data_IF_029312470856
#
_entry.id   IF_029312470856
#
_cell.length_a   1.000
_cell.length_b   1.000
_cell.length_c   1.000
_cell.angle_alpha   90.00
_cell.angle_beta   90.00
_cell.angle_gamma   90.00
#
_symmetry.space_group_name_H-M   'P 1'
#
loop_
_entity.id
_entity.type
_entity.pdbx_description
1 polymer ?
#
# COMPACT_ATOMS: atom_id res chain seq x y z
N UNK A 1 -41.98 11.11 10.04
CA UNK A 1 -42.01 11.77 8.43
C UNK A 1 -41.04 10.99 7.91
N UNK A 2 -41.20 10.27 6.55
CA UNK A 2 -40.39 9.31 5.69
C UNK A 2 -39.44 10.54 5.51
N UNK A 3 -38.56 9.89 5.30
CA UNK A 3 -37.17 10.95 5.10
C UNK A 3 -37.02 10.28 3.55
N UNK A 4 -37.50 11.39 2.33
CA UNK A 4 -37.09 11.08 0.88
C UNK A 4 -35.58 11.15 1.02
N UNK A 5 -35.01 10.34 0.69
CA UNK A 5 -33.94 9.54 0.84
C UNK A 5 -32.72 10.18 -0.52
N UNK A 6 -34.13 9.86 -1.73
CA UNK A 6 -33.91 10.27 -3.29
C UNK A 6 -33.50 11.68 -3.26
N UNK A 7 -34.47 12.25 -3.00
CA UNK A 7 -34.56 13.98 -2.78
C UNK A 7 -33.45 14.41 -1.73
N UNK A 8 -33.24 14.24 -1.06
CA UNK A 8 -32.11 14.47 -0.45
C UNK A 8 -30.67 13.98 -1.34
N UNK A 9 -30.23 12.99 -1.65
CA UNK A 9 -29.49 12.80 -2.43
C UNK A 9 -29.08 13.83 -3.83
N UNK A 10 -30.43 13.95 -4.26
CA UNK A 10 -30.45 14.97 -5.31
C UNK A 10 -29.85 16.80 -5.38
N UNK A 11 -30.29 16.91 -3.90
CA UNK A 11 -30.01 18.04 -3.49
C UNK A 11 -28.61 18.21 -3.15
N UNK A 12 -28.00 17.02 -2.29
CA UNK A 12 -26.48 17.01 -2.11
C UNK A 12 -25.73 17.30 -3.15
N UNK A 13 -25.87 16.63 -4.53
CA UNK A 13 -25.49 15.79 -5.84
C UNK A 13 -25.31 17.47 -6.31
N UNK A 14 -26.11 18.25 -6.01
CA UNK A 14 -26.23 19.68 -6.44
C UNK A 14 -24.82 20.66 -5.89
N UNK A 15 -25.14 20.26 -4.45
CA UNK A 15 -23.96 21.17 -3.45
C UNK A 15 -22.41 20.56 -3.92
N UNK A 16 -22.35 19.22 -3.76
CA UNK A 16 -20.88 18.66 -3.69
C UNK A 16 -20.54 18.13 -5.03
N UNK A 17 -21.24 18.03 -6.43
CA UNK A 17 -21.09 17.86 -7.43
C UNK A 17 -20.65 16.77 -7.42
N UNK A 18 -20.25 15.78 -6.56
CA UNK A 18 -19.29 14.38 -6.16
C UNK A 18 -20.41 13.37 -5.82
N UNK A 19 -20.61 12.13 -6.82
CA UNK A 19 -21.67 11.04 -5.94
C UNK A 19 -20.58 10.28 -4.72
N UNK A 20 -19.34 10.90 -5.08
CA UNK A 20 -18.58 9.93 -4.07
C UNK A 20 -19.04 10.94 -2.23
N UNK A 21 -18.52 12.01 -2.60
CA UNK A 21 -19.07 12.65 -1.39
C UNK A 21 -20.44 12.64 -0.91
N UNK A 22 -21.28 12.60 -1.54
CA UNK A 22 -22.76 12.66 -1.60
C UNK A 22 -22.72 10.95 -0.61
N UNK A 23 -22.41 9.78 -0.97
CA UNK A 23 -22.36 9.02 -0.21
C UNK A 23 -21.53 8.62 0.81
N UNK A 24 -20.48 9.36 0.78
CA UNK A 24 -19.64 9.61 2.19
C UNK A 24 -20.55 10.91 3.19
N UNK A 25 -21.19 11.40 2.68
CA UNK A 25 -22.21 12.50 3.69
C UNK A 25 -23.40 11.82 4.36
N UNK A 26 -23.58 10.85 3.31
CA UNK A 26 -24.64 9.97 3.92
C UNK A 26 -24.68 9.42 4.90
N UNK A 27 -23.28 7.99 4.84
CA UNK A 27 -23.03 7.43 5.75
C UNK A 27 -22.38 8.07 7.14
N UNK A 28 -21.89 9.26 7.32
CA UNK A 28 -21.34 9.86 8.00
C UNK A 28 -23.02 10.75 8.84
N UNK A 29 -23.60 10.96 8.50
CA UNK A 29 -24.33 12.02 8.72
C UNK A 29 -25.75 11.74 8.71
N UNK A 30 -26.24 10.14 7.99
CA UNK A 30 -27.23 10.07 7.63
C UNK A 30 -28.42 10.93 6.10
N UNK A 31 -29.08 10.97 5.79
CA UNK A 31 -29.97 12.10 4.88
C UNK A 31 -30.81 12.98 5.10
N UNK A 32 -29.82 13.48 5.92
CA UNK A 32 -30.37 14.74 6.09
C UNK A 32 -29.31 15.89 5.84
N UNK A 33 -30.17 17.48 5.24
CA UNK A 33 -29.16 18.02 5.04
C UNK A 33 -28.87 19.09 5.78
N UNK A 34 -27.39 19.42 6.49
CA UNK A 34 -26.34 20.14 7.16
C UNK A 34 -26.11 20.71 6.39
N UNK A 35 -25.81 21.95 6.25
CA UNK A 35 -24.41 23.42 5.05
C UNK A 35 -23.22 22.73 6.16
N UNK A 36 -23.39 23.13 7.60
CA UNK A 36 -21.70 22.30 8.23
C UNK A 36 -21.59 21.55 8.23
N UNK A 37 -22.33 20.43 7.73
CA UNK A 37 -21.22 19.44 7.55
C UNK A 37 -21.00 18.52 5.91
N UNK A 38 -21.51 19.59 5.35
CA UNK A 38 -21.01 19.54 3.94
C UNK A 38 -19.81 20.40 3.64
N UNK A 39 -19.65 21.74 4.50
CA UNK A 39 -18.59 21.98 4.86
C UNK A 39 -17.43 21.40 4.99
N UNK A 40 -17.49 20.89 6.19
CA UNK A 40 -16.95 19.80 7.00
C UNK A 40 -16.42 18.81 5.85
N UNK A 41 -17.12 17.76 4.86
CA UNK A 41 -16.77 17.23 3.50
C UNK A 41 -15.84 17.83 3.08
N UNK A 42 -16.56 19.25 2.38
CA UNK A 42 -15.65 19.69 1.14
C UNK A 42 -13.88 20.36 2.11
N UNK A 43 -14.12 20.39 3.21
CA UNK A 43 -12.57 21.00 3.36
C UNK A 43 -11.99 20.10 3.62
N UNK A 44 -12.40 18.39 4.22
CA UNK A 44 -11.97 17.56 4.56
C UNK A 44 -10.79 16.85 2.60
N UNK A 45 -11.73 17.08 1.47
CA UNK A 45 -11.53 17.08 0.63
C UNK A 45 -10.60 17.95 -0.18
N UNK A 46 -10.62 18.90 0.30
CA UNK A 46 -9.33 19.98 0.07
C UNK A 46 -8.08 19.97 0.59
N UNK A 47 -8.04 19.60 2.35
CA UNK A 47 -7.10 19.20 2.77
C UNK A 47 -6.46 17.88 2.38
N UNK A 48 -7.46 17.09 2.13
CA UNK A 48 -6.47 15.80 1.32
C UNK A 48 -5.81 16.10 -0.03
N UNK A 49 -5.95 17.04 -1.12
CA UNK A 49 -5.83 17.45 -2.33
C UNK A 49 -4.62 18.20 -1.92
N UNK A 50 -4.41 19.12 -0.63
CA UNK A 50 -3.42 19.89 -0.36
C UNK A 50 -2.29 18.90 0.04
N UNK A 51 -2.39 17.99 1.05
CA UNK A 51 -1.76 17.31 1.90
C UNK A 51 -0.84 16.26 0.55
N UNK A 52 -1.55 15.58 0.06
CA UNK A 52 -1.22 14.95 -1.50
C UNK A 52 0.03 15.42 -1.90
N UNK A 53 0.24 17.07 -2.36
CA UNK A 53 1.11 18.02 -3.05
C UNK A 53 1.53 19.03 -2.77
N UNK A 54 2.42 19.36 -1.86
CA UNK A 54 2.67 20.45 -1.11
C UNK A 54 4.27 20.79 -2.08
N UNK A 55 4.31 22.53 -1.94
CA UNK A 55 5.47 22.78 -2.51
C UNK A 55 5.47 23.72 -3.92
N UNK A 56 6.53 24.61 -4.24
CA UNK A 56 6.95 25.34 -5.53
C UNK A 56 7.42 23.96 -6.74
N UNK A 57 7.21 23.94 -7.55
CA UNK A 57 8.38 22.96 -8.62
C UNK A 57 7.25 22.14 -9.79
N UNK A 58 7.59 21.50 -10.64
CA UNK A 58 6.83 20.34 -11.44
C UNK A 58 6.27 19.58 -10.72
N UNK A 59 5.57 18.82 -11.51
CA UNK A 59 4.46 17.95 -11.35
C UNK A 59 5.73 16.75 -11.53
N UNK A 60 6.10 15.99 -10.19
CA UNK A 60 6.74 14.54 -10.65
C UNK A 60 6.15 13.52 -11.00
N UNK A 61 4.72 13.63 -10.96
CA UNK A 61 4.16 12.07 -11.33
C UNK A 61 3.41 12.65 -13.30
N UNK A 62 3.54 11.70 -13.53
CA UNK A 62 2.82 11.41 -15.08
C UNK A 62 1.91 10.50 -14.93
N UNK A 63 0.75 10.16 -16.06
CA UNK A 63 0.01 9.14 -16.11
C UNK A 63 0.48 8.57 -17.22
N UNK A 64 -0.11 6.89 -17.25
CA UNK A 64 0.70 5.92 -18.10
C UNK A 64 -0.67 5.34 -18.05
N UNK A 65 -1.43 4.82 -19.19
CA UNK A 65 -2.66 3.52 -19.92
C UNK A 65 -2.10 2.41 -19.66
N UNK A 66 -2.88 1.64 -18.94
CA UNK A 66 -3.05 0.05 -18.54
C UNK A 66 -4.18 -0.41 -19.33
N UNK A 67 -3.68 -1.67 -19.46
CA UNK A 67 -5.49 -3.00 -19.94
C UNK A 67 -5.45 -3.72 -18.80
N UNK A 68 -6.76 -3.76 -18.06
CA UNK A 68 -6.82 -5.13 -17.28
C UNK A 68 -6.41 -6.38 -17.29
N UNK A 69 -5.86 -7.24 -17.14
CA UNK A 69 -6.03 -8.61 -17.33
C UNK A 69 -7.16 -9.65 -16.89
N UNK A 70 -8.11 -8.83 -16.22
CA UNK A 70 -8.82 -9.76 -15.22
C UNK A 70 -10.31 -9.77 -16.00
N UNK A 71 -10.55 -8.45 -16.48
CA UNK A 71 -11.33 -7.93 -17.44
C UNK A 71 -11.46 -7.45 -18.51
N UNK A 72 -10.45 -7.34 -19.77
CA UNK A 72 -9.92 -6.55 -20.42
C UNK A 72 -10.49 -4.91 -20.41
N UNK A 73 -10.86 -4.50 -19.48
CA UNK A 73 -11.49 -3.08 -19.71
C UNK A 73 -9.78 -2.10 -19.66
N UNK A 74 -9.78 -1.47 -20.98
CA UNK A 74 -8.66 -0.71 -21.38
C UNK A 74 -8.51 0.89 -20.81
N UNK A 75 -7.92 1.77 -20.56
CA UNK A 75 -7.38 3.26 -20.65
C UNK A 75 -7.18 3.50 -18.35
N UNK A 76 -7.05 2.11 -18.41
CA UNK A 76 -6.93 2.24 -16.80
C UNK A 76 -5.71 3.07 -16.33
N UNK A 77 -6.09 4.43 -15.82
CA UNK A 77 -4.90 5.35 -15.40
C UNK A 77 -3.98 4.64 -14.26
N UNK A 78 -2.95 4.28 -14.76
CA UNK A 78 -1.78 4.40 -13.66
C UNK A 78 -1.13 5.44 -13.67
N UNK A 79 -0.51 5.88 -12.24
CA UNK A 79 0.27 7.36 -11.96
C UNK A 79 1.87 6.37 -11.72
N UNK A 80 3.04 7.26 -12.47
CA UNK A 80 4.22 6.94 -12.67
C UNK A 80 4.93 8.15 -12.10
N UNK A 81 6.45 8.43 -10.98
CA UNK A 81 7.35 8.90 -10.66
C UNK A 81 8.14 9.06 -12.37
N UNK A 82 8.41 10.50 -12.60
CA UNK A 82 9.80 10.84 -13.31
C UNK A 82 11.09 10.33 -12.50
N UNK A 83 11.63 9.72 -13.01
CA UNK A 83 13.05 9.11 -13.28
C UNK A 83 13.70 10.67 -12.17
N UNK A 84 14.33 10.12 -11.10
CA UNK A 84 15.52 11.23 -10.15
C UNK A 84 14.53 12.51 -9.65
N UNK A 85 12.45 12.33 -9.56
CA UNK A 85 12.18 13.68 -9.20
C UNK A 85 12.10 13.85 -7.91
N UNK A 86 12.02 12.08 -7.09
CA UNK A 86 11.90 12.37 -5.57
C UNK A 86 13.23 12.02 -5.48
N UNK A 87 13.62 12.19 -4.23
CA UNK A 87 14.08 11.04 -3.08
C UNK A 87 13.51 10.38 -2.23
N UNK A 88 13.54 9.40 -2.29
CA UNK A 88 13.27 8.10 -1.51
C UNK A 88 14.12 7.70 -0.45
N UNK A 89 13.55 8.35 0.60
CA UNK A 89 13.54 7.35 1.76
C UNK A 89 13.22 6.57 2.27
N UNK A 90 13.78 5.55 3.52
CA UNK A 90 12.56 4.66 4.17
C UNK A 90 12.33 4.74 4.91
N UNK A 91 11.28 4.45 5.68
CA UNK A 91 11.22 5.18 7.37
C UNK A 91 11.85 3.25 8.02
N UNK A 92 11.45 3.29 9.67
CA UNK A 92 11.89 2.08 10.41
C UNK A 92 10.84 1.15 10.02
N UNK A 93 10.40 1.06 9.29
CA UNK A 93 9.08 0.09 8.83
C UNK A 93 9.81 -0.22 7.26
N UNK A 94 10.57 0.53 6.73
CA UNK A 94 11.14 0.50 5.43
C UNK A 94 10.07 0.80 3.93
N UNK A 95 9.02 1.34 5.19
CA UNK A 95 8.20 2.04 3.76
C UNK A 95 8.47 3.51 3.09
N UNK A 96 8.57 3.88 1.69
CA UNK A 96 9.12 4.97 0.96
C UNK A 96 7.89 6.21 1.96
N UNK A 97 9.34 7.11 2.51
CA UNK A 97 9.10 8.62 2.35
C UNK A 97 9.45 9.35 1.08
N UNK A 98 9.14 10.02 -0.03
CA UNK A 98 9.10 10.76 -0.66
C UNK A 98 9.70 12.35 -0.48
N UNK A 99 10.74 12.59 -1.15
CA UNK A 99 11.05 14.15 -0.70
C UNK A 99 11.29 14.50 -2.59
N UNK A 100 10.74 16.46 -2.36
CA UNK A 100 11.01 16.96 -3.93
C UNK A 100 12.51 16.88 -3.97
N UNK A 101 12.93 16.50 -5.54
CA UNK A 101 14.44 16.68 -5.56
C UNK A 101 14.57 17.30 -7.13
N UNK A 102 15.60 18.09 -7.27
CA UNK A 102 15.73 18.48 -9.18
C UNK A 102 14.56 19.37 -9.65
N UNK A 103 14.10 20.51 -8.65
CA UNK A 103 12.81 21.40 -8.94
C UNK A 103 11.91 20.54 -9.07
N UNK A 104 11.30 19.65 -8.89
CA UNK A 104 9.73 18.57 -8.82
C UNK A 104 9.42 19.10 -7.45
N UNK A 105 8.28 19.46 -6.82
CA UNK A 105 7.54 19.32 -5.50
C UNK A 105 7.39 17.96 -4.91
N UNK A 106 6.75 17.95 -4.02
CA UNK A 106 7.35 16.78 -2.72
C UNK A 106 5.95 16.44 -3.29
N UNK A 107 5.44 15.42 -3.84
CA UNK A 107 4.01 14.50 -3.45
C UNK A 107 4.58 12.62 -2.97
N UNK A 108 3.60 12.40 -1.63
CA UNK A 108 3.31 11.51 -1.50
C UNK A 108 2.91 10.15 -2.44
N UNK A 109 3.80 9.83 -3.07
CA UNK A 109 3.17 8.23 -3.73
C UNK A 109 2.95 7.36 -3.61
N UNK A 110 2.81 6.70 -1.95
CA UNK A 110 2.31 5.81 -1.84
C UNK A 110 0.55 6.20 -1.14
N UNK A 111 0.05 7.42 -1.80
CA UNK A 111 -1.10 7.77 -2.16
C UNK A 111 -1.33 7.10 -3.74
N UNK A 112 -0.64 7.25 -4.35
CA UNK A 112 -0.88 7.17 -6.02
C UNK A 112 -0.36 5.82 -6.76
N UNK A 113 0.23 5.17 -5.77
CA UNK A 113 1.30 3.81 -6.74
C UNK A 113 0.44 2.84 -6.89
N UNK A 114 -0.41 2.50 -6.10
CA UNK A 114 -1.85 1.43 -6.93
C UNK A 114 -2.50 2.20 -7.98
N UNK A 115 -2.53 1.14 -9.01
CA UNK A 115 -3.54 1.29 -10.11
C UNK A 115 -4.62 0.42 -9.80
N UNK A 116 -6.18 1.22 -10.14
CA UNK A 116 -7.07 0.05 -9.87
C UNK A 116 -8.28 -0.20 -11.39
N UNK A 117 -8.38 -0.85 -11.66
CA UNK A 117 -9.28 -1.53 -12.72
C UNK A 117 -10.65 -0.72 -12.37
N UNK A 118 -11.15 0.53 -12.74
CA UNK A 118 -12.32 0.97 -12.42
C UNK A 118 -13.91 0.23 -12.52
N UNK A 119 -13.41 -1.07 -13.49
CA UNK A 119 -14.88 -2.44 -13.94
C UNK A 119 -14.65 -3.21 -12.74
N UNK A 120 -13.52 -4.29 -12.66
CA UNK A 120 -13.52 -4.93 -11.92
C UNK A 120 -13.29 -4.89 -10.43
N UNK A 121 -12.29 -3.57 -10.31
CA UNK A 121 -11.81 -3.70 -9.19
C UNK A 121 -10.46 -4.55 -9.25
N UNK A 122 -9.89 -4.87 -9.99
CA UNK A 122 -8.38 -5.37 -9.95
C UNK A 122 -7.37 -4.25 -9.35
N UNK A 123 -6.53 -4.38 -8.49
CA UNK A 123 -5.65 -3.26 -8.12
C UNK A 123 -4.12 -3.95 -8.12
N UNK A 124 -3.39 -3.32 -8.16
CA UNK A 124 -1.72 -3.60 -7.91
C UNK A 124 -0.84 -2.48 -8.27
N UNK A 125 0.25 -2.30 -7.42
CA UNK A 125 1.53 -1.32 -7.28
C UNK A 125 2.38 -1.35 -8.19
N UNK A 126 1.99 -2.70 -8.95
CA UNK A 126 3.51 -3.46 -9.86
C UNK A 126 2.51 -2.84 -11.40
N UNK A 127 2.69 -2.06 -12.39
CA UNK A 127 2.56 -2.05 -13.43
C UNK A 127 2.39 -3.35 -14.38
N UNK A 128 3.29 -4.56 -14.05
CA UNK A 128 3.88 -5.50 -14.74
C UNK A 128 2.33 -6.59 -14.34
N UNK A 129 1.74 -6.03 -13.22
CA UNK A 129 0.84 -7.41 -13.24
C UNK A 129 -0.48 -6.26 -13.82
N UNK A 130 -0.51 -5.73 -14.76
CA UNK A 130 -1.39 -5.25 -15.57
C UNK A 130 -0.79 -5.82 -17.14
N UNK A 131 -1.50 -5.64 -18.24
CA UNK A 131 -1.21 -5.79 -19.58
C UNK A 131 -0.85 -3.91 -20.20
N UNK A 132 0.41 -3.66 -21.09
CA UNK A 132 0.63 -2.36 -20.99
C UNK A 132 1.13 -2.65 -22.30
N UNK A 133 1.09 -1.00 -23.41
CA UNK A 133 1.70 -1.08 -24.43
C UNK A 133 3.02 -1.35 -24.32
N UNK A 134 3.72 -2.31 -25.61
CA UNK A 134 5.47 -2.49 -25.90
C UNK A 134 5.99 -0.94 -25.93
N UNK A 135 6.46 -0.38 -25.22
CA UNK A 135 7.62 0.27 -25.64
C UNK A 135 8.64 0.47 -26.84
N UNK A 136 8.70 -0.68 -27.19
CA UNK A 136 10.24 -1.11 -28.45
C UNK A 136 9.02 -1.50 -29.92
N UNK A 137 7.57 -1.35 -29.82
CA UNK A 137 7.01 -1.62 -31.14
C UNK A 137 5.89 -2.01 -31.54
N UNK A 138 4.95 -2.43 -31.80
CA UNK A 138 3.80 -3.18 -32.14
C UNK A 138 3.38 -3.93 -30.94
N UNK A 139 2.12 -4.16 -30.44
CA UNK A 139 1.63 -5.05 -29.64
C UNK A 139 1.66 -4.35 -28.12
N UNK A 140 1.39 -5.43 -27.00
CA UNK A 140 0.85 -5.59 -26.14
C UNK A 140 2.36 -6.62 -25.13
N UNK A 141 2.55 -5.97 -24.23
CA UNK A 141 3.20 -6.87 -23.34
C UNK A 141 2.47 -7.31 -22.00
N UNK A 142 1.78 -8.66 -21.96
CA UNK A 142 0.82 -9.37 -21.17
C UNK A 142 1.61 -9.42 -19.73
N UNK A 143 0.32 -9.06 -19.03
CA UNK A 143 0.39 -9.15 -17.55
C UNK A 143 1.70 -10.65 -16.93
N UNK A 144 2.44 -10.05 -15.92
CA UNK A 144 2.70 -11.52 -15.62
C UNK A 144 2.30 -12.16 -14.44
N UNK A 145 0.69 -12.31 -14.12
CA UNK A 145 0.17 -13.20 -13.27
C UNK A 145 -0.33 -14.44 -14.50
N UNK A 146 -0.23 -15.51 -13.18
CA UNK A 146 -0.50 -16.87 -14.19
C UNK A 146 -2.18 -17.00 -14.83
N UNK A 147 -2.47 -17.66 -15.57
CA UNK A 147 -3.93 -17.92 -15.82
C UNK A 147 -4.45 -18.21 -15.06
N UNK A 148 -4.38 -19.15 -14.08
CA UNK A 148 -5.15 -19.56 -13.16
C UNK A 148 -5.40 -18.53 -12.07
N UNK A 149 -4.81 -17.16 -11.36
CA UNK A 149 -4.48 -16.79 -10.80
C UNK A 149 -5.62 -15.31 -11.16
N UNK A 150 -5.51 -14.95 -12.47
CA UNK A 150 -6.25 -14.30 -13.48
C UNK A 150 -7.63 -14.70 -13.19
N UNK A 151 -7.82 -16.03 -13.50
CA UNK A 151 -9.37 -16.96 -13.23
C UNK A 151 -9.92 -16.90 -12.07
N UNK A 152 -9.14 -16.94 -11.25
CA UNK A 152 -10.12 -16.91 -9.74
C UNK A 152 -10.31 -15.12 -9.43
N UNK A 153 -9.19 -14.81 -9.75
CA UNK A 153 -9.53 -13.19 -9.75
C UNK A 153 -10.75 -13.07 -10.85
N UNK A 154 -11.25 -13.40 -11.70
CA UNK A 154 -12.33 -12.92 -12.38
C UNK A 154 -13.71 -13.69 -11.36
N UNK A 155 -13.30 -15.03 -10.94
CA UNK A 155 -14.48 -15.35 -10.62
C UNK A 155 -14.73 -14.24 -8.89
N UNK A 156 -13.84 -13.99 -8.21
CA UNK A 156 -13.67 -13.28 -7.28
C UNK A 156 -14.18 -11.40 -7.23
N UNK A 157 -14.75 -11.57 -8.23
CA UNK A 157 -15.07 -9.69 -8.69
C UNK A 157 -16.28 -8.81 -7.70
N UNK A 158 -17.09 -9.95 -7.23
CA UNK A 158 -18.07 -9.99 -6.23
C UNK A 158 -17.61 -9.36 -4.82
N UNK A 159 -16.42 -10.34 -4.74
CA UNK A 159 -16.13 -10.21 -3.36
C UNK A 159 -15.60 -8.47 -3.14
N UNK A 160 -14.54 -8.03 -4.26
CA UNK A 160 -13.72 -7.10 -4.11
C UNK A 160 -15.13 -5.77 -4.57
N UNK A 161 -15.77 -6.42 -5.22
CA UNK A 161 -17.23 -4.86 -5.19
C UNK A 161 -17.75 -4.75 -4.13
N UNK A 162 -18.14 -6.05 -3.14
CA UNK A 162 -18.69 -5.72 -1.90
C UNK A 162 -17.67 -4.67 -0.26
N UNK A 163 -16.40 -4.98 -0.89
CA UNK A 163 -15.05 -3.93 0.23
C UNK A 163 -15.45 -2.46 -0.16
N UNK A 164 -16.42 -2.07 -1.36
CA UNK A 164 -16.63 -0.85 -1.82
C UNK A 164 -18.23 -0.78 -2.12
N UNK A 165 -18.66 -1.38 -1.14
CA UNK A 165 -20.33 -1.25 -1.63
C UNK A 165 -20.54 0.65 -1.03
N UNK A 166 -19.77 1.46 -0.87
CA UNK A 166 -20.59 2.78 -0.57
C UNK A 166 -19.40 3.65 -1.32
N UNK A 167 -18.78 3.12 -2.30
CA UNK A 167 -18.29 4.05 -3.64
C UNK A 167 -19.77 4.14 -4.80
N UNK A 168 -19.89 5.00 -5.62
CA UNK A 168 -20.79 5.11 -6.09
C UNK A 168 -20.23 5.44 -8.00
N UNK A 169 -19.13 6.12 -7.68
CA UNK A 169 -18.04 6.14 -9.41
C UNK A 169 -17.32 5.68 -9.03
N UNK A 170 -16.69 4.34 -9.30
CA UNK A 170 -15.15 3.96 -9.46
C UNK A 170 -14.06 4.44 -10.46
N UNK A 171 -14.65 5.14 -11.61
CA UNK A 171 -13.35 5.72 -12.40
C UNK A 171 -13.16 6.92 -11.91
N UNK A 172 -13.99 7.93 -11.20
CA UNK A 172 -13.40 9.49 -10.44
C UNK A 172 -12.82 8.72 -9.07
N UNK A 173 -13.22 7.74 -8.07
CA UNK A 173 -12.53 7.48 -6.51
C UNK A 173 -11.15 6.92 -6.49
N UNK A 174 -10.63 6.51 -8.01
CA UNK A 174 -9.30 6.49 -7.56
C UNK A 174 -8.55 7.09 -8.30
N UNK A 175 -8.84 8.06 -8.78
CA UNK A 175 -8.00 9.30 -9.16
C UNK A 175 -7.32 10.59 -8.60
N UNK A 176 -6.87 11.31 -9.29
CA UNK A 176 -5.71 12.33 -8.68
C UNK A 176 -6.07 13.82 -8.46
N UNK A 177 -6.95 14.14 -7.66
CA UNK A 177 -6.27 14.05 -6.23
C UNK A 177 -6.93 13.01 -5.16
N UNK A 178 -6.30 11.65 -4.64
CA UNK A 178 -6.60 10.70 -4.59
C UNK A 178 -6.32 11.16 -2.73
N UNK A 179 -7.89 10.85 -2.18
CA UNK A 179 -8.52 10.97 -0.98
C UNK A 179 -7.64 9.74 -0.32
N UNK A 180 -7.46 9.85 0.97
CA UNK A 180 -7.02 8.67 2.35
C UNK A 180 -7.57 7.51 1.66
N UNK A 181 -8.73 7.97 2.06
CA UNK A 181 -9.89 6.52 1.87
C UNK A 181 -10.14 5.60 0.91
N UNK A 182 -9.30 6.35 -0.48
CA UNK A 182 -9.49 5.87 -1.64
C UNK A 182 -8.14 5.30 -1.66
N UNK A 183 -6.83 5.82 -1.33
CA UNK A 183 -5.49 5.41 -1.16
C UNK A 183 -5.60 4.21 -0.12
N UNK A 184 -6.01 3.90 0.94
CA UNK A 184 -6.45 2.92 1.91
C UNK A 184 -7.25 1.51 0.81
N UNK A 185 -8.39 1.79 0.66
CA UNK A 185 -9.26 0.75 -0.54
C UNK A 185 -8.02 0.64 -1.76
N UNK A 186 -7.43 1.06 -2.55
CA UNK A 186 -6.82 0.55 -3.47
C UNK A 186 -5.85 -0.55 -2.94
N UNK A 187 -5.47 -0.27 -1.79
CA UNK A 187 -4.24 -1.03 -0.73
C UNK A 187 -4.75 -1.97 -0.56
N UNK A 188 -6.36 -1.95 -0.04
CA UNK A 188 -7.19 -3.15 0.39
C UNK A 188 -7.36 -4.28 -0.95
N UNK A 189 -7.78 -3.42 -1.37
CA UNK A 189 -7.81 -4.41 -3.31
C UNK A 189 -6.38 -5.24 -3.49
N UNK A 190 -5.76 -4.31 -3.79
CA UNK A 190 -4.44 -5.14 -4.17
C UNK A 190 -4.11 -5.88 -3.04
N UNK A 191 -4.29 -6.22 -1.23
CA UNK A 191 -4.42 -7.52 -0.59
C UNK A 191 -5.53 -8.31 -1.18
N UNK A 192 -6.16 -8.07 -1.37
CA UNK A 192 -7.25 -8.54 -1.91
C UNK A 192 -6.72 -10.34 -3.56
N UNK A 193 -5.72 -9.15 -4.21
CA UNK A 193 -5.13 -10.35 -5.25
C UNK A 193 -4.16 -10.75 -4.81
N UNK A 194 -3.21 -9.78 -3.81
CA UNK A 194 -2.12 -11.22 -2.76
C UNK A 194 -2.64 -12.22 -2.10
N UNK A 195 -3.79 -12.40 -1.58
CA UNK A 195 -4.42 -13.26 -0.89
C UNK A 195 -4.61 -14.37 -1.87
N UNK A 196 -4.77 -14.19 -3.22
CA UNK A 196 -5.36 -15.17 -4.90
C UNK A 196 -3.74 -15.72 -4.84
N UNK A 197 -2.85 -14.96 -4.46
CA UNK A 197 -1.72 -15.34 -4.99
C UNK A 197 -1.08 -16.48 -3.52
N UNK A 198 -1.44 -15.73 -2.31
CA UNK A 198 -0.74 -16.48 -1.37
C UNK A 198 -1.60 -18.26 -1.48
N UNK A 199 -2.96 -17.79 -1.74
CA UNK A 199 -3.71 -19.20 -2.12
C UNK A 199 -2.83 -20.10 -3.16
N UNK A 200 -2.26 -19.45 -4.21
CA UNK A 200 -1.61 -20.61 -5.06
C UNK A 200 0.31 -20.72 -4.81
N UNK A 201 0.28 -20.25 -3.38
CA UNK A 201 1.62 -20.42 -2.89
C UNK A 201 2.83 -19.80 -3.54
N UNK A 202 2.61 -18.39 -4.57
CA UNK A 202 3.49 -17.85 -5.09
C UNK A 202 4.33 -17.36 -4.13
N UNK A 203 5.61 -16.93 -4.67
CA UNK A 203 6.50 -16.41 -4.25
C UNK A 203 6.26 -14.65 -3.42
N UNK A 204 6.51 -14.37 -2.26
CA UNK A 204 6.34 -12.94 -1.68
C UNK A 204 5.09 -12.49 -1.76
N UNK A 205 3.99 -13.79 -1.82
CA UNK A 205 2.64 -13.11 -1.43
C UNK A 205 2.21 -12.74 -0.02
N UNK A 206 3.26 -13.67 1.03
CA UNK A 206 2.74 -12.54 2.30
C UNK A 206 3.58 -11.30 2.46
N UNK A 207 5.08 -11.60 2.10
CA UNK A 207 5.34 -10.18 1.90
C UNK A 207 4.75 -8.96 1.81
N UNK A 208 3.94 -9.05 0.32
CA UNK A 208 3.42 -7.98 -0.33
C UNK A 208 2.21 -7.58 0.39
N UNK A 209 1.30 -8.74 1.42
CA UNK A 209 0.68 -8.07 2.11
C UNK A 209 0.55 -7.51 3.47
N UNK A 210 1.78 -7.88 4.04
CA UNK A 210 2.46 -7.36 5.05
C UNK A 210 2.79 -6.18 5.07
N UNK A 211 3.79 -5.97 3.26
CA UNK A 211 4.26 -4.17 2.93
C UNK A 211 2.73 -3.52 2.56
N UNK A 212 2.16 -4.10 2.14
CA UNK A 212 0.55 -2.96 2.29
C UNK A 212 0.11 -2.70 3.03
N UNK A 213 -0.29 -3.60 4.48
CA UNK A 213 -0.56 -2.78 5.20
C UNK A 213 -0.04 -1.65 6.02
N UNK A 214 1.37 -2.13 6.07
CA UNK A 214 2.23 -0.85 6.54
C UNK A 214 2.24 0.20 5.55
N UNK A 215 1.93 0.14 4.27
CA UNK A 215 1.32 1.51 3.65
C UNK A 215 0.62 1.95 4.07
N UNK A 216 -1.12 1.13 4.32
CA UNK A 216 -2.27 2.00 4.99
C UNK A 216 -1.57 2.01 6.18
N UNK A 217 -1.04 1.56 7.09
CA UNK A 217 -0.68 1.88 8.28
C UNK A 217 -0.22 3.74 8.39
N UNK A 218 0.60 3.61 7.61
CA UNK A 218 1.92 4.89 7.01
C UNK A 218 0.23 6.07 6.92
N UNK A 219 -0.46 5.65 5.91
CA UNK A 219 -1.48 6.74 5.49
C UNK A 219 -2.64 7.08 6.52
N UNK A 220 -2.65 6.48 7.16
CA UNK A 220 -3.22 6.38 8.84
C UNK A 220 -3.09 7.64 9.63
N UNK A 221 -1.42 7.29 9.55
CA UNK A 221 -0.51 7.74 10.31
C UNK A 221 -0.52 9.60 9.95
N UNK A 222 -0.39 9.81 8.88
CA UNK A 222 0.10 10.88 7.97
C UNK A 222 -1.55 11.91 8.65
N UNK A 223 -2.91 10.76 7.99
CA UNK A 223 -3.99 11.54 8.64
C UNK A 223 -4.55 11.92 9.58
N UNK A 224 -3.36 11.61 10.82
CA UNK A 224 -3.56 11.40 12.69
C UNK A 224 -4.55 10.40 12.77
N UNK A 225 -4.99 9.43 12.60
CA UNK A 225 -5.16 8.28 13.08
C UNK A 225 -4.63 7.35 14.00
N UNK A 226 -5.33 6.07 14.19
CA UNK A 226 -4.29 5.38 14.76
C UNK A 226 -4.69 4.02 14.06
N UNK A 227 -3.44 3.42 13.78
CA UNK A 227 -3.22 2.60 13.00
C UNK A 227 -2.72 0.88 13.37
N UNK A 228 -2.82 1.01 15.03
CA UNK A 228 -2.25 0.22 15.77
C UNK A 228 -2.83 -1.42 15.34
N UNK A 229 -4.19 -1.46 14.49
CA UNK A 229 -4.62 -2.62 14.34
C UNK A 229 -4.13 -3.59 13.04
N UNK A 230 -3.96 -2.31 12.35
CA UNK A 230 -2.93 -2.71 10.82
C UNK A 230 -1.93 -3.14 11.09
N UNK A 231 -0.88 -2.79 11.70
CA UNK A 231 0.49 -2.75 12.13
C UNK A 231 0.61 -4.73 12.84
N UNK A 232 -0.62 -4.32 13.66
CA UNK A 232 -0.66 -6.14 14.33
C UNK A 232 -1.02 -7.02 12.84
N UNK A 233 -1.78 -6.60 11.82
CA UNK A 233 -2.54 -7.64 10.94
C UNK A 233 -0.90 -7.48 9.78
N UNK A 234 -0.14 -6.29 9.82
CA UNK A 234 1.25 -6.50 9.15
C UNK A 234 2.44 -7.31 9.69
N UNK A 235 2.46 -7.23 11.06
CA UNK A 235 3.49 -8.34 11.84
C UNK A 235 2.91 -9.70 11.17
N UNK A 236 1.54 -10.69 11.50
CA UNK A 236 0.80 -11.46 11.38
C UNK A 236 1.40 -11.86 9.88
N UNK A 237 1.84 -11.55 8.78
CA UNK A 237 1.67 -11.57 7.53
C UNK A 237 3.24 -11.85 7.45
N UNK A 238 3.71 -10.61 7.91
CA UNK A 238 5.46 -11.44 7.73
C UNK A 238 6.17 -12.26 8.27
N UNK A 239 5.24 -12.35 9.92
CA UNK A 239 5.52 -13.79 10.69
C UNK A 239 5.01 -14.63 9.49
N UNK A 240 4.09 -14.75 8.81
CA UNK A 240 3.66 -16.01 7.71
C UNK A 240 5.21 -16.42 6.58
N UNK A 241 5.08 -15.12 6.53
CA UNK A 241 5.94 -15.04 5.27
C UNK A 241 7.46 -16.00 5.55
N UNK A 242 8.02 -15.61 6.89
CA UNK A 242 9.20 -15.99 7.44
C UNK A 242 8.97 -17.45 7.67
N UNK A 243 7.72 -17.71 7.90
CA UNK A 243 7.40 -19.64 8.93
C UNK A 243 7.43 -20.29 7.57
N UNK A 244 6.39 -19.90 6.43
CA UNK A 244 6.16 -20.50 5.18
C UNK A 244 7.86 -20.16 4.45
N UNK A 245 8.52 -19.69 4.64
CA UNK A 245 9.91 -19.08 3.81
C UNK A 245 9.71 -18.39 2.19
N UNK A 246 9.02 -18.06 2.51
CA UNK A 246 7.81 -17.48 1.23
C UNK A 246 8.68 -16.76 -0.09
N UNK A 247 9.73 -16.01 1.07
CA UNK A 247 10.61 -14.70 0.23
C UNK A 247 12.25 -16.03 -0.25
N UNK A 248 12.43 -16.28 -1.57
CA UNK A 248 13.63 -17.12 -1.84
C UNK A 248 14.66 -16.32 -1.83
N UNK A 249 14.75 -14.91 -1.78
CA UNK A 249 15.67 -14.07 -2.16
C UNK A 249 15.56 -13.51 -0.13
N UNK A 250 17.43 -13.84 0.15
CA UNK A 250 17.76 -13.82 1.31
C UNK A 250 18.04 -12.23 1.68
N UNK A 251 17.89 -11.32 1.09
CA UNK A 251 17.91 -9.72 0.91
C UNK A 251 16.62 -9.51 1.68
N UNK A 252 15.52 -10.33 0.94
CA UNK A 252 13.96 -9.87 1.39
C UNK A 252 13.33 -10.35 2.75
N UNK A 253 14.46 -12.17 2.50
CA UNK A 253 14.09 -12.53 3.78
C UNK A 253 14.74 -12.20 5.38
N UNK A 254 15.78 -11.35 5.10
CA UNK A 254 16.80 -10.42 6.54
C UNK A 254 15.65 -9.28 6.40
N UNK A 255 14.79 -8.74 5.47
CA UNK A 255 14.24 -7.33 5.92
C UNK A 255 12.97 -7.70 6.42
N UNK A 256 12.17 -8.96 6.07
CA UNK A 256 11.39 -9.79 6.86
C UNK A 256 11.43 -9.86 8.52
N UNK A 257 12.50 -10.33 8.53
CA UNK A 257 12.94 -10.09 9.94
C UNK A 257 13.29 -9.27 10.68
N UNK A 258 13.86 -8.03 9.79
CA UNK A 258 14.12 -7.12 10.71
C UNK A 258 12.45 -5.92 10.87
N UNK A 259 12.06 -6.09 10.32
CA UNK A 259 10.40 -5.63 9.94
C UNK A 259 9.63 -6.16 11.30
N UNK A 260 9.69 -7.22 11.57
CA UNK A 260 9.42 -8.35 12.87
C UNK A 260 10.03 -7.48 13.87
N UNK A 261 11.24 -7.51 13.84
CA UNK A 261 11.99 -6.92 15.38
C UNK A 261 10.87 -5.12 15.24
N UNK A 262 10.95 -4.31 14.09
CA UNK A 262 10.32 -2.76 14.41
C UNK A 262 8.90 -2.71 14.69
N UNK A 263 8.08 -3.81 14.32
CA UNK A 263 6.68 -3.99 14.05
C UNK A 263 6.63 -4.82 15.99
N UNK A 264 7.34 -5.27 16.40
CA UNK A 264 7.18 -5.98 17.83
C UNK A 264 7.67 -4.81 18.49
N UNK A 265 8.68 -4.17 17.90
CA UNK A 265 8.62 -2.82 19.20
C UNK A 265 7.91 -1.93 19.22
N UNK A 266 7.06 -1.38 17.99
CA UNK A 266 6.16 -0.67 18.31
C UNK A 266 5.08 -0.94 18.86
N UNK A 267 4.65 -2.41 18.76
CA UNK A 267 3.43 -2.56 19.71
C UNK A 267 3.62 -2.97 20.92
N UNK A 268 5.29 -2.98 21.46
CA UNK A 268 5.31 -3.20 22.62
C UNK A 268 5.90 -4.64 23.37
N UNK A 269 5.53 -5.48 22.21
CA UNK A 269 6.18 -6.56 22.42
C UNK A 269 7.71 -6.86 22.04
N UNK A 270 8.68 -6.17 23.57
CA UNK A 270 9.80 -6.15 23.25
C UNK A 270 10.30 -7.38 24.06
N UNK A 271 9.49 -8.74 24.22
CA UNK A 271 10.15 -9.84 24.20
C UNK A 271 10.29 -10.36 22.90
N UNK A 272 9.35 -10.54 22.31
CA UNK A 272 9.32 -10.96 20.78
C UNK A 272 10.23 -10.27 19.85
N UNK A 273 10.63 -8.93 20.07
CA UNK A 273 11.24 -8.57 18.89
C UNK A 273 12.86 -8.97 19.77
N UNK A 274 13.39 -9.14 20.73
CA UNK A 274 14.44 -9.61 21.56
C UNK A 274 14.53 -11.26 20.77
N UNK A 275 13.59 -12.03 20.78
CA UNK A 275 13.89 -13.17 20.57
C UNK A 275 14.40 -13.32 18.95
N UNK A 276 13.80 -12.36 17.58
CA UNK A 276 13.71 -12.41 16.48
C UNK A 276 15.28 -11.87 15.52
N UNK A 277 15.81 -10.98 16.96
CA UNK A 277 16.90 -10.80 16.97
C UNK A 277 18.52 -11.73 17.40
N UNK A 278 17.52 -12.57 17.83
CA UNK A 278 18.25 -13.78 17.85
C UNK A 278 18.08 -14.95 16.80
N UNK A 279 16.91 -14.58 16.17
CA UNK A 279 17.14 -15.15 14.81
C UNK A 279 18.83 -14.88 13.67
N UNK A 280 18.77 -13.70 13.87
CA UNK A 280 20.18 -13.15 13.13
C UNK A 280 21.06 -14.00 13.58
N UNK A 281 21.31 -14.09 14.70
CA UNK A 281 22.70 -14.81 15.13
C UNK A 281 22.37 -16.45 14.89
N UNK A 282 21.37 -16.75 14.76
CA UNK A 282 21.70 -18.54 14.04
C UNK A 282 21.66 -18.09 12.77
N UNK A 283 21.29 -17.72 11.89
CA UNK A 283 21.06 -17.69 10.86
C UNK A 283 22.69 -17.40 10.16
N UNK A 284 23.57 -16.44 10.72
CA UNK A 284 24.87 -16.03 10.40
C UNK A 284 25.24 -17.15 11.22
N UNK A 285 25.33 -18.10 12.25
CA UNK A 285 25.85 -18.93 12.50
C UNK A 285 25.91 -20.22 11.50
N UNK A 286 24.72 -20.34 11.10
CA UNK A 286 24.47 -21.72 10.19
C UNK A 286 25.15 -20.84 8.85
N UNK A 287 25.43 -19.69 8.32
CA UNK A 287 25.96 -19.37 7.11
C UNK A 287 27.60 -19.83 7.20
N UNK A 288 27.86 -19.14 8.15
CA UNK A 288 29.44 -19.22 8.76
C UNK A 288 29.80 -21.29 9.02
N UNK A 289 28.98 -21.85 9.38
CA UNK A 289 29.12 -23.47 8.88
C UNK A 289 29.17 -23.99 7.58
N UNK A 290 28.18 -23.57 6.91
CA UNK A 290 28.29 -23.49 5.66
C UNK A 290 29.17 -23.26 4.53
N UNK A 291 29.97 -21.88 4.88
CA UNK A 291 31.09 -20.99 4.26
C UNK A 291 32.31 -22.30 4.32
N UNK A 292 32.40 -22.77 5.72
CA UNK A 292 33.05 -23.92 5.83
C UNK A 292 33.18 -24.95 4.29
N UNK A 293 31.93 -25.23 3.92
CA UNK A 293 31.96 -26.48 2.85
C UNK A 293 32.02 -25.79 1.24
N UNK A 294 31.35 -24.29 1.13
CA UNK A 294 31.17 -23.27 0.19
C UNK A 294 31.81 -22.11 0.34
N UNK A 295 32.46 -21.50 0.35
CA UNK A 295 33.74 -20.35 -0.04
C UNK A 295 33.38 -19.51 -0.34
N UNK A 296 32.21 -19.67 -1.51
CA UNK A 296 31.99 -18.52 -1.83
C UNK A 296 30.33 -17.59 -1.41
N UNK A 297 29.97 -18.69 -0.55
CA UNK A 297 29.25 -18.12 0.66
C UNK A 297 29.77 -16.75 1.12
N UNK A 298 28.22 -15.99 1.96
CA UNK A 298 28.95 -14.93 2.64
C UNK A 298 28.22 -14.46 3.40
N UNK A 299 28.38 -13.63 4.97
CA UNK A 299 27.23 -13.71 5.77
C UNK A 299 27.07 -11.69 5.71
N UNK A 300 27.30 -11.15 4.62
CA UNK A 300 27.66 -9.62 4.60
C UNK A 300 25.88 -9.16 4.15
N UNK A 301 25.07 -9.55 4.07
CA UNK A 301 23.77 -9.84 3.95
C UNK A 301 22.87 -9.54 5.29
N UNK A 302 23.20 -10.89 5.89
CA UNK A 302 22.84 -10.99 7.52
C UNK A 302 23.35 -10.40 8.39
N UNK A 303 24.61 -9.94 8.28
CA UNK A 303 25.27 -9.17 9.21
C UNK A 303 24.61 -7.59 9.18
N UNK A 304 24.31 -6.62 7.61
CA UNK A 304 23.71 -5.98 7.80
C UNK A 304 22.62 -5.19 8.12
N UNK A 305 21.94 -6.64 8.18
CA UNK A 305 20.65 -6.55 8.61
C UNK A 305 20.26 -6.77 10.64
N UNK A 306 21.33 -7.43 10.44
CA UNK A 306 21.37 -8.00 12.36
C UNK A 306 21.67 -6.46 12.85
N UNK A 307 22.59 -5.84 12.23
CA UNK A 307 23.24 -4.47 12.64
C UNK A 307 22.16 -3.26 12.87
N UNK A 308 21.49 -3.34 11.63
CA UNK A 308 20.02 -2.77 11.44
C UNK A 308 19.18 -2.84 12.85
N UNK A 309 18.63 -3.50 12.70
CA UNK A 309 17.93 -4.29 14.09
C UNK A 309 18.32 -4.10 15.43
N UNK A 310 20.16 -4.33 15.86
CA UNK A 310 20.07 -3.91 17.03
C UNK A 310 20.17 -2.48 17.50
N UNK A 311 20.57 -1.36 16.69
CA UNK A 311 20.70 -0.49 16.52
C UNK A 311 19.35 0.62 17.01
N UNK A 312 17.95 -0.28 16.04
CA UNK A 312 17.14 -0.36 16.61
C UNK A 312 16.33 -0.69 17.93
N UNK A 313 16.80 -1.55 18.36
CA UNK A 313 16.83 -1.76 19.74
C UNK A 313 17.91 -1.44 20.62
N UNK A 314 18.88 -0.78 20.56
CA UNK A 314 19.43 0.13 21.47
C UNK A 314 19.04 1.53 21.79
N UNK A 315 18.35 1.80 20.52
CA UNK A 315 16.92 3.06 20.51
C UNK A 315 16.29 2.61 20.90
N UNK A 316 15.35 1.14 22.30
CA UNK A 316 14.04 1.05 21.93
C UNK A 316 13.24 1.87 23.30
N UNK A 317 14.19 2.65 24.02
CA UNK A 317 13.66 3.58 25.31
C UNK A 317 13.59 4.97 24.71
N UNK A 318 13.75 5.31 23.46
CA UNK A 318 13.32 6.67 22.61
C UNK A 318 11.38 6.65 22.41
N UNK A 319 11.13 8.06 22.66
CA UNK A 319 9.67 8.18 22.97
C UNK A 319 9.45 8.38 21.21
N UNK A 320 10.58 8.91 20.48
CA UNK A 320 10.46 9.53 19.30
C UNK A 320 11.00 8.48 18.11
N UNK A 321 11.26 7.26 18.76
CA UNK A 321 11.70 6.51 17.84
C UNK A 321 10.89 5.72 16.60
N UNK A 322 9.95 6.39 16.40
CA UNK A 322 8.40 6.19 15.30
C UNK A 322 8.10 7.04 15.33
N UNK A 323 8.25 8.25 15.59
CA UNK A 323 7.72 9.47 15.29
C UNK A 323 7.92 9.65 13.47
N UNK A 324 8.52 9.44 12.72
CA UNK A 324 8.84 9.28 11.68
C UNK A 324 7.94 8.29 10.65
N UNK A 325 7.28 7.79 11.06
CA UNK A 325 6.46 6.37 10.63
C UNK A 325 5.67 6.66 9.02
#
# INVERSE_FOLDING_TARGET
MTIDVIEVKRRLRALLNDNNLVSEYIRQYGPTIDIKNIKIIKEKKAKAARATESGEGNDPVFEIKLACPVCNQNEITCYELRAKSQQVLQNKFLVPRYQGAMGYRTVDYTMLGVAVCHRCLFASPDKKDFNRPNPSGAGEIKSQLTSNIIMTLQERIGERRALLKYVSDYASYFQRPRTEDAAIASYRLSMTRANVEAWYEQPYSFYKLGSYCLRIAKIITDGGGDNREVLREALAYFKEAFRTSNCPAEEIEMQVIYTIVALCMKLGDHRQANSYIGVFTNLKNARTAEMKEDPKLNTVTIEKWQDKARYLWEDRDREDLFDEE
#
